data_IF_609280422729
#
_entry.id   IF_609280422729
#
_cell.length_a   1.000
_cell.length_b   1.000
_cell.length_c   1.000
_cell.angle_alpha   90.00
_cell.angle_beta   90.00
_cell.angle_gamma   90.00
#
_symmetry.space_group_name_H-M   'P 1'
#
loop_
_entity.id
_entity.type
_entity.pdbx_description
1 polymer ?
#
# COMPACT_ATOMS: atom_id res chain seq x y z
N UNK A 1 -21.92 -14.03 -0.69
CA UNK A 1 -22.77 -12.95 -0.81
C UNK A 1 -22.81 -11.51 -0.99
N UNK A 2 -21.27 -11.04 -0.61
CA UNK A 2 -21.34 -9.71 -0.82
C UNK A 2 -21.63 -9.02 -1.97
N UNK A 3 -20.85 -10.10 -3.38
CA UNK A 3 -20.72 -9.66 -4.34
C UNK A 3 -21.65 -9.91 -5.73
N UNK A 4 -22.88 -10.19 -4.78
CA UNK A 4 -24.25 -10.89 -5.62
C UNK A 4 -24.91 -9.11 -5.28
N UNK A 5 -25.36 -8.89 -3.76
CA UNK A 5 -25.66 -7.80 -3.52
C UNK A 5 -25.59 -6.81 -4.30
N UNK A 6 -24.10 -6.31 -4.39
CA UNK A 6 -23.54 -5.11 -4.65
C UNK A 6 -23.96 -4.88 -6.45
N UNK A 7 -23.58 -6.20 -6.77
CA UNK A 7 -24.12 -5.88 -8.83
C UNK A 7 -25.45 -5.87 -8.77
N UNK A 8 -26.53 -6.60 -7.96
CA UNK A 8 -27.88 -6.46 -7.88
C UNK A 8 -27.95 -4.46 -8.04
N UNK A 9 -27.23 -3.84 -7.15
CA UNK A 9 -27.36 -3.00 -6.74
C UNK A 9 -27.11 -1.97 -7.67
N UNK A 10 -25.61 -2.23 -8.10
CA UNK A 10 -25.17 -1.21 -9.16
C UNK A 10 -26.36 -1.11 -10.25
N UNK A 11 -26.49 -2.44 -10.86
CA UNK A 11 -27.67 -2.17 -11.58
C UNK A 11 -29.04 -1.94 -11.85
N UNK A 12 -29.26 -1.61 -10.95
CA UNK A 12 -29.88 -0.57 -10.27
C UNK A 12 -30.55 0.46 -9.98
N UNK A 13 -28.94 0.96 -9.65
CA UNK A 13 -28.61 2.59 -9.27
C UNK A 13 -28.35 3.29 -10.25
N UNK A 14 -27.28 2.59 -11.42
CA UNK A 14 -26.77 2.94 -12.21
C UNK A 14 -27.02 2.55 -13.56
N UNK A 15 -28.01 3.16 -14.38
CA UNK A 15 -28.10 2.39 -15.65
C UNK A 15 -27.02 2.91 -16.23
N UNK A 16 -26.59 3.67 -16.29
CA UNK A 16 -24.95 4.36 -17.54
C UNK A 16 -24.08 3.04 -16.88
N UNK A 17 -24.00 2.23 -16.09
CA UNK A 17 -23.07 1.20 -15.90
C UNK A 17 -23.60 -0.08 -16.24
N UNK A 18 -22.77 -0.55 -17.48
CA UNK A 18 -23.19 -1.82 -17.50
C UNK A 18 -22.14 -2.69 -16.60
N UNK A 19 -22.41 -3.90 -15.99
CA UNK A 19 -22.18 -4.82 -14.71
C UNK A 19 -21.57 -5.91 -15.70
N UNK A 20 -20.60 -5.82 -16.45
CA UNK A 20 -20.54 -7.38 -17.12
C UNK A 20 -20.06 -8.39 -16.99
N UNK A 21 -19.09 -8.28 -15.29
CA UNK A 21 -19.00 -9.63 -14.63
C UNK A 21 -18.70 -9.29 -13.03
N UNK A 22 -19.09 -10.19 -12.59
CA UNK A 22 -18.81 -10.30 -11.16
C UNK A 22 -17.84 -11.80 -10.79
N UNK A 23 -16.75 -11.80 -10.35
CA UNK A 23 -15.99 -13.00 -10.92
C UNK A 23 -15.22 -13.06 -9.25
N UNK A 24 -15.50 -13.93 -8.47
CA UNK A 24 -14.55 -14.50 -7.25
C UNK A 24 -12.90 -14.42 -7.29
N UNK A 25 -12.13 -14.94 -8.43
CA UNK A 25 -10.86 -14.68 -8.85
C UNK A 25 -9.76 -14.06 -9.93
N UNK A 26 -9.00 -14.00 -9.37
CA UNK A 26 -7.96 -13.15 -10.67
C UNK A 26 -7.83 -13.93 -11.80
N UNK A 27 -7.86 -15.37 -12.06
CA UNK A 27 -7.65 -16.09 -13.31
C UNK A 27 -9.25 -16.02 -13.83
N UNK A 28 -10.11 -15.86 -12.96
CA UNK A 28 -11.49 -15.97 -13.77
C UNK A 28 -11.87 -14.53 -14.52
N UNK A 29 -11.09 -13.50 -13.78
CA UNK A 29 -11.51 -11.79 -14.28
C UNK A 29 -10.38 -12.03 -15.75
N UNK A 30 -9.02 -12.62 -15.68
CA UNK A 30 -8.72 -12.60 -17.00
C UNK A 30 -8.49 -13.20 -18.21
N UNK A 31 -9.54 -14.69 -17.75
CA UNK A 31 -10.01 -15.62 -18.71
C UNK A 31 -11.59 -15.24 -19.35
N UNK A 32 -12.13 -14.16 -18.33
CA UNK A 32 -13.74 -13.91 -18.51
C UNK A 32 -13.64 -13.43 -20.66
N UNK A 33 -14.72 -14.13 -20.72
CA UNK A 33 -15.08 -13.68 -22.34
C UNK A 33 -15.22 -12.08 -22.76
N UNK A 34 -15.94 -11.42 -21.96
CA UNK A 34 -16.09 -10.15 -22.04
C UNK A 34 -14.27 -9.44 -21.89
N UNK A 35 -13.60 -9.78 -21.06
CA UNK A 35 -12.66 -8.94 -20.69
C UNK A 35 -11.74 -8.87 -21.88
N UNK A 36 -11.10 -7.41 -22.56
CA UNK A 36 -11.43 -6.80 -21.32
C UNK A 36 -12.42 -5.55 -20.90
N UNK A 37 -12.49 -5.05 -19.69
CA UNK A 37 -13.45 -4.21 -19.57
C UNK A 37 -13.01 -2.34 -19.19
N UNK A 38 -13.54 -1.70 -19.34
CA UNK A 38 -13.22 -0.65 -19.26
C UNK A 38 -12.93 -0.15 -17.72
N UNK A 39 -13.39 -0.59 -16.64
CA UNK A 39 -13.07 -0.36 -14.73
C UNK A 39 -13.23 -1.77 -14.14
N UNK A 40 -12.64 -2.08 -13.38
CA UNK A 40 -12.35 -3.24 -12.30
C UNK A 40 -12.72 -2.71 -10.90
N UNK A 41 -13.50 -2.90 -10.78
CA UNK A 41 -13.65 -3.15 -9.41
C UNK A 41 -13.01 -3.95 -8.25
N UNK A 42 -11.68 -3.96 -7.83
CA UNK A 42 -11.07 -5.17 -7.34
C UNK A 42 -10.60 -4.83 -6.09
N UNK A 43 -10.97 -5.92 -5.28
CA UNK A 43 -10.64 -6.36 -3.85
C UNK A 43 -9.25 -6.54 -3.55
N UNK A 44 -9.10 -6.00 -2.51
CA UNK A 44 -7.48 -5.83 -2.19
C UNK A 44 -6.82 -7.46 -1.63
N UNK A 45 -8.15 -8.36 -1.03
CA UNK A 45 -7.81 -9.46 -0.03
C UNK A 45 -8.35 -10.66 -1.33
N UNK A 46 -7.50 -10.66 -2.34
CA UNK A 46 -8.32 -11.69 -2.90
C UNK A 46 -7.78 -13.02 -2.45
N UNK A 47 -6.43 -13.18 -1.01
CA UNK A 47 -5.86 -14.35 -0.68
C UNK A 47 -5.20 -15.15 -2.24
N UNK A 48 -4.94 -14.96 -3.17
CA UNK A 48 -4.00 -15.37 -4.70
C UNK A 48 -2.38 -15.47 -4.21
N UNK A 49 -2.28 -14.82 -3.23
CA UNK A 49 -0.22 -14.34 -3.17
C UNK A 49 0.10 -13.42 -4.23
N UNK A 50 -0.77 -13.21 -4.96
CA UNK A 50 -0.12 -12.21 -6.25
C UNK A 50 -0.27 -10.72 -5.61
N UNK A 51 0.88 -10.18 -5.36
CA UNK A 51 0.96 -8.80 -5.31
C UNK A 51 0.11 -7.72 -6.13
N UNK A 52 -0.80 -6.90 -5.18
CA UNK A 52 -1.66 -5.70 -5.53
C UNK A 52 -1.33 -4.99 -6.77
N UNK A 53 0.18 -4.59 -6.71
CA UNK A 53 0.64 -3.59 -7.73
C UNK A 53 1.28 -4.58 -9.05
N UNK A 54 0.94 -5.81 -8.89
CA UNK A 54 1.33 -6.76 -10.24
C UNK A 54 0.01 -6.36 -10.81
N UNK A 55 -1.39 -6.79 -10.19
CA UNK A 55 -2.61 -7.18 -10.72
C UNK A 55 -2.83 -5.51 -11.52
N UNK A 56 -2.50 -4.43 -10.56
CA UNK A 56 -3.03 -3.47 -11.43
C UNK A 56 -1.93 -2.69 -12.26
N UNK A 57 -1.18 -3.20 -12.17
CA UNK A 57 0.16 -3.01 -13.58
C UNK A 57 -0.23 -3.79 -14.91
N UNK A 58 -0.95 -5.38 -14.48
CA UNK A 58 -1.45 -5.78 -15.76
C UNK A 58 -2.97 -5.61 -16.00
N UNK A 59 -3.35 -4.60 -15.41
CA UNK A 59 -4.80 -4.40 -15.97
C UNK A 59 -4.60 -2.96 -16.74
N UNK A 60 -3.37 -1.82 -16.14
CA UNK A 60 -3.30 -0.79 -17.01
C UNK A 60 -2.91 -0.92 -18.09
N UNK A 61 -1.93 -1.98 -18.37
CA UNK A 61 -0.81 -2.22 -19.59
C UNK A 61 -2.33 -2.92 -20.92
N UNK A 62 -3.28 -3.18 -20.30
CA UNK A 62 -4.81 -3.67 -20.98
C UNK A 62 -5.41 -2.79 -20.70
N UNK A 63 -5.48 -1.27 -20.62
CA UNK A 63 -6.08 -0.14 -20.83
C UNK A 63 -7.41 -0.05 -19.81
N UNK A 64 -7.29 -0.65 -18.60
CA UNK A 64 -8.05 -0.88 -18.03
C UNK A 64 -7.88 -0.23 -16.59
N UNK A 65 -8.97 0.44 -16.25
CA UNK A 65 -8.83 1.36 -15.16
C UNK A 65 -9.36 0.57 -13.99
N UNK A 66 -8.46 0.78 -12.33
CA UNK A 66 -8.67 0.31 -11.33
C UNK A 66 -9.61 0.74 -10.06
N UNK A 67 -10.34 0.44 -9.72
CA UNK A 67 -10.89 1.05 -8.23
C UNK A 67 -10.39 0.01 -7.41
N UNK A 68 -10.12 -0.12 -6.39
CA UNK A 68 -9.56 -1.31 -5.01
C UNK A 68 -10.62 -1.30 -3.99
N UNK A 69 -11.23 -2.17 -3.55
CA UNK A 69 -11.92 -1.94 -2.58
C UNK A 69 -11.26 -2.89 -0.97
N UNK A 70 -11.37 -2.34 -0.15
CA UNK A 70 -10.72 -3.18 1.45
C UNK A 70 -11.53 -3.23 2.51
N UNK A 71 -11.72 -3.65 2.64
CA UNK A 71 -11.67 -4.12 4.20
C UNK A 71 -11.89 -3.08 5.65
N UNK A 72 -10.11 -2.39 4.93
CA UNK A 72 -9.44 -1.22 6.19
C UNK A 72 -8.48 -0.32 5.06
N UNK A 73 -8.60 0.79 5.79
CA UNK A 73 -8.01 1.95 5.08
C UNK A 73 -6.50 1.95 5.65
N UNK A 74 -5.96 1.32 5.40
CA UNK A 74 -4.25 1.16 5.90
C UNK A 74 -3.77 2.26 5.07
N UNK A 75 -3.14 3.85 5.79
CA UNK A 75 -2.57 4.65 4.91
C UNK A 75 -1.73 4.29 3.60
N UNK A 76 -0.45 3.47 4.04
CA UNK A 76 0.43 2.97 3.72
C UNK A 76 0.06 1.89 2.14
N UNK A 77 -0.79 1.29 2.23
CA UNK A 77 -1.57 0.33 1.44
C UNK A 77 -2.47 1.31 0.42
N UNK A 78 -2.92 2.10 0.66
CA UNK A 78 -3.62 2.85 -0.11
C UNK A 78 -2.67 3.76 -1.25
N UNK A 79 -1.42 4.45 -0.56
CA UNK A 79 -0.71 5.20 -1.45
C UNK A 79 0.19 4.13 -2.04
N UNK A 80 0.51 2.82 -1.77
CA UNK A 80 1.27 1.95 -2.88
C UNK A 80 -0.10 1.79 -3.89
N UNK A 81 -1.07 1.40 -3.96
CA UNK A 81 -2.27 1.26 -4.78
C UNK A 81 -2.45 2.09 -5.41
N UNK A 82 -2.38 3.38 -5.02
CA UNK A 82 -2.42 4.83 -5.88
C UNK A 82 -1.15 5.00 -6.90
N UNK A 83 0.10 4.37 -5.99
CA UNK A 83 1.33 5.21 -6.46
C UNK A 83 1.47 3.41 -7.53
N UNK A 84 1.27 2.47 -7.34
CA UNK A 84 0.58 1.68 -8.79
C UNK A 84 -0.16 1.64 -9.94
N UNK A 85 -1.04 2.79 -9.25
CA UNK A 85 -1.56 3.20 -11.28
C UNK A 85 -3.15 3.35 -10.58
N UNK A 86 -3.90 2.62 -9.54
CA UNK A 86 -5.38 2.59 -9.24
C UNK A 86 -5.79 4.02 -9.49
N UNK A 87 -7.13 4.36 -9.74
CA UNK A 87 -7.72 5.69 -10.05
C UNK A 87 -8.66 5.97 -8.58
N UNK A 88 -8.90 4.63 -7.81
CA UNK A 88 -9.72 5.04 -7.33
C UNK A 88 -9.73 3.99 -5.93
N UNK A 89 -10.03 4.40 -4.39
CA UNK A 89 -9.80 3.44 -3.05
C UNK A 89 -11.03 3.71 -2.20
N UNK A 90 -11.52 2.88 -2.15
CA UNK A 90 -13.06 2.76 -1.47
C UNK A 90 -12.91 1.61 -0.16
N UNK A 91 -13.33 2.05 0.88
CA UNK A 91 -14.02 1.09 2.30
C UNK A 91 -14.73 0.34 1.68
N UNK A 92 -15.29 -1.16 1.99
CA UNK A 92 -15.96 -1.74 1.63
C UNK A 92 -17.39 -1.61 2.76
N UNK A 93 -17.18 -0.63 4.40
CA UNK A 93 -18.26 -0.17 4.74
C UNK A 93 -18.88 1.20 3.84
N UNK A 94 -18.23 1.51 2.68
CA UNK A 94 -18.76 2.81 2.22
C UNK A 94 -20.18 2.32 1.34
N UNK A 95 -20.89 3.41 1.26
CA UNK A 95 -22.58 3.57 0.72
C UNK A 95 -22.20 3.29 -0.43
N UNK A 96 -22.94 2.55 -1.28
CA UNK A 96 -23.09 1.89 -2.94
C UNK A 96 -22.60 3.23 -4.04
N UNK A 97 -23.76 4.24 -3.90
CA UNK A 97 -23.54 5.66 -4.16
C UNK A 97 -22.19 6.09 -4.43
N UNK A 98 -21.64 6.07 -3.40
CA UNK A 98 -19.89 6.29 -3.01
C UNK A 98 -18.79 5.42 -4.59
N UNK A 99 -19.37 3.95 -4.26
CA UNK A 99 -18.92 2.71 -5.59
C UNK A 99 -19.24 3.10 -6.46
N UNK A 100 -20.68 3.98 -7.21
CA UNK A 100 -20.91 4.06 -8.39
C UNK A 100 -19.99 5.30 -9.33
N UNK A 101 -19.85 6.39 -7.94
CA UNK A 101 -19.12 7.94 -8.54
C UNK A 101 -17.76 7.77 -8.40
N UNK A 102 -17.16 6.33 -7.70
CA UNK A 102 -15.56 5.87 -8.06
C UNK A 102 -15.57 5.36 -8.99
N UNK A 103 -16.19 4.65 -9.51
CA UNK A 103 -16.42 3.96 -11.11
C UNK A 103 -16.53 4.58 -12.23
N UNK A 104 -17.41 5.98 -12.15
CA UNK A 104 -17.66 6.94 -13.05
C UNK A 104 -16.47 7.58 -12.87
N UNK A 105 -15.90 8.09 -11.94
CA UNK A 105 -14.66 8.86 -11.79
C UNK A 105 -12.96 8.35 -12.70
N UNK A 106 -13.57 6.76 -12.47
CA UNK A 106 -11.99 6.01 -12.89
C UNK A 106 -12.84 5.43 -14.26
N UNK A 107 -13.59 5.69 -14.83
CA UNK A 107 -14.02 5.58 -16.39
C UNK A 107 -13.58 6.82 -16.86
N UNK A 108 -13.32 8.15 -16.94
CA UNK A 108 -13.28 9.57 -17.48
C UNK A 108 -11.40 9.35 -17.01
N UNK A 109 -10.66 8.63 -15.88
CA UNK A 109 -9.50 8.36 -16.15
C UNK A 109 -9.17 9.65 -14.36
N UNK A 110 -10.12 9.76 -13.86
CA UNK A 110 -10.16 10.62 -13.13
C UNK A 110 -10.09 10.05 -11.60
N UNK A 111 -9.09 10.10 -10.88
CA UNK A 111 -8.73 9.85 -9.44
C UNK A 111 -10.19 10.22 -8.67
N UNK A 112 -10.63 8.81 -7.56
CA UNK A 112 -11.70 9.22 -6.84
C UNK A 112 -11.05 8.59 -5.17
N UNK A 113 -10.84 9.30 -4.37
CA UNK A 113 -10.60 8.91 -2.74
C UNK A 113 -11.81 9.68 -1.84
N UNK A 114 -11.92 9.07 -1.01
CA UNK A 114 -13.17 9.52 -0.41
C UNK A 114 -12.58 10.39 0.46
N UNK A 115 -13.54 11.84 1.01
CA UNK A 115 -12.55 12.85 2.14
C UNK A 115 -12.03 12.92 3.08
N UNK A 116 -12.81 11.62 3.64
CA UNK A 116 -12.14 11.06 4.88
C UNK A 116 -10.37 10.49 4.79
N UNK A 117 -10.70 9.53 3.68
CA UNK A 117 -8.91 8.87 3.15
C UNK A 117 -8.58 10.06 2.70
N UNK A 118 -8.69 10.97 1.97
CA UNK A 118 -8.02 12.18 1.52
C UNK A 118 -7.60 12.85 2.19
N UNK A 119 -8.59 13.04 3.76
CA UNK A 119 -8.09 13.75 4.78
C UNK A 119 -6.47 12.99 5.43
N UNK A 120 -6.92 11.56 5.86
CA UNK A 120 -6.07 10.64 6.22
C UNK A 120 -4.43 10.50 5.69
N UNK A 121 -4.69 11.31 3.86
CA UNK A 121 -3.55 10.94 3.16
C UNK A 121 -2.70 12.30 3.27
N UNK A 122 -3.66 13.10 3.13
CA UNK A 122 -2.96 14.68 3.22
C UNK A 122 -2.60 15.42 4.51
N UNK A 123 -3.34 14.75 5.84
CA UNK A 123 -3.36 14.89 7.09
C UNK A 123 -1.47 14.56 7.16
N UNK A 124 -1.05 14.13 6.20
CA UNK A 124 0.22 13.86 6.64
C UNK A 124 1.33 13.23 7.74
N UNK A 125 1.71 12.27 7.93
CA UNK A 125 2.77 11.30 8.44
C UNK A 125 1.77 10.29 9.76
N UNK A 126 0.50 10.25 9.53
CA UNK A 126 0.06 9.24 11.04
C UNK A 126 0.23 8.04 9.95
N UNK A 127 1.59 7.40 9.75
CA UNK A 127 1.69 6.11 9.23
C UNK A 127 2.16 6.01 8.24
N UNK A 128 2.84 7.38 7.89
CA UNK A 128 3.90 7.23 6.16
C UNK A 128 4.95 7.44 7.22
N UNK A 129 6.10 6.42 6.48
CA UNK A 129 7.68 6.64 7.14
C UNK A 129 8.34 7.39 7.66
N UNK A 130 8.79 7.87 8.64
CA UNK A 130 9.11 9.63 9.03
C UNK A 130 10.38 9.71 8.14
N UNK A 131 10.51 11.10 8.16
CA UNK A 131 11.66 11.65 7.85
C UNK A 131 12.80 11.66 8.42
N UNK A 132 13.69 10.31 8.09
CA UNK A 132 14.91 10.40 8.55
C UNK A 132 16.22 10.96 7.78
N UNK A 133 16.56 12.02 8.76
CA UNK A 133 17.96 12.73 8.11
C UNK A 133 18.99 11.57 7.11
N UNK A 134 19.62 11.67 6.65
CA UNK A 134 20.73 11.09 5.93
C UNK A 134 21.86 10.19 6.42
N UNK A 135 21.80 10.34 7.54
CA UNK A 135 22.78 9.66 8.72
C UNK A 135 21.59 8.82 9.54
N UNK A 136 20.55 9.19 10.13
CA UNK A 136 19.54 8.33 10.66
C UNK A 136 19.49 7.29 9.44
N UNK A 137 18.96 7.24 8.27
CA UNK A 137 19.00 6.10 7.54
C UNK A 137 20.36 5.46 7.00
N UNK A 138 21.29 5.59 7.03
CA UNK A 138 22.67 5.03 7.15
C UNK A 138 22.59 4.46 8.11
N UNK A 139 22.09 4.97 9.45
CA UNK A 139 22.15 3.99 10.81
C UNK A 139 21.48 3.12 10.56
N UNK A 140 20.02 3.01 10.42
CA UNK A 140 18.85 2.24 9.85
C UNK A 140 19.42 1.52 9.04
N UNK A 141 19.85 1.61 8.38
CA UNK A 141 20.59 0.42 6.84
C UNK A 141 21.62 -0.45 7.73
N UNK A 142 22.27 -0.02 8.16
CA UNK A 142 23.60 -0.84 8.82
C UNK A 142 22.79 -1.78 10.03
N UNK A 143 22.26 -0.75 11.16
CA UNK A 143 21.74 -1.49 11.96
C UNK A 143 20.89 -2.73 11.58
N UNK A 144 20.09 -2.32 10.95
CA UNK A 144 18.62 -3.35 10.19
C UNK A 144 19.40 -4.30 9.22
N UNK A 145 20.31 -3.72 8.70
CA UNK A 145 21.29 -5.63 8.26
C UNK A 145 21.75 -6.18 8.85
N UNK A 146 21.85 -6.46 10.27
CA UNK A 146 22.45 -7.25 11.08
C UNK A 146 23.61 -6.96 11.90
N UNK A 147 24.56 -5.52 11.32
CA UNK A 147 25.62 -5.42 12.02
C UNK A 147 25.05 -4.90 13.77
N UNK A 148 26.26 -5.08 14.22
CA UNK A 148 25.91 -4.99 15.82
C UNK A 148 26.57 -2.82 16.18
N UNK A 149 25.96 -2.32 17.22
CA UNK A 149 26.03 -1.39 16.96
C UNK A 149 27.53 -0.89 17.00
N UNK A 150 28.59 -1.25 17.61
CA UNK A 150 29.78 -1.17 17.83
C UNK A 150 30.39 -1.06 15.91
N UNK A 151 30.00 -1.73 15.10
CA UNK A 151 30.39 -2.07 13.49
C UNK A 151 30.12 -0.64 12.97
N UNK A 152 28.31 -0.31 13.51
CA UNK A 152 27.44 0.84 12.86
C UNK A 152 28.58 2.25 13.32
N UNK A 153 28.92 2.49 14.78
CA UNK A 153 29.59 3.26 14.77
C UNK A 153 30.68 3.59 13.95
N UNK A 154 31.76 2.07 13.94
CA UNK A 154 32.97 2.04 13.23
C UNK A 154 32.64 3.01 11.80
N UNK A 155 31.88 2.12 11.19
CA UNK A 155 31.44 2.53 9.74
C UNK A 155 31.10 3.80 9.83
N UNK A 156 30.47 4.39 10.14
CA UNK A 156 29.72 5.87 10.40
C UNK A 156 30.76 6.50 10.65
N UNK A 157 32.22 6.64 11.24
CA UNK A 157 33.19 7.47 11.92
C UNK A 157 32.55 8.11 13.12
N UNK A 158 31.71 7.35 14.15
CA UNK A 158 31.11 8.06 15.07
C UNK A 158 31.09 6.91 16.58
N UNK A 159 30.84 7.87 17.54
CA UNK A 159 30.76 7.00 18.99
C UNK A 159 29.80 6.19 18.86
N UNK A 160 29.62 4.96 19.66
CA UNK A 160 29.08 4.16 19.99
C UNK A 160 27.66 5.10 20.77
N UNK A 161 27.82 5.54 21.75
CA UNK A 161 26.84 6.29 22.06
C UNK A 161 26.11 7.42 21.35
N UNK A 162 26.71 8.02 19.92
CA UNK A 162 25.82 8.87 19.37
C UNK A 162 25.31 7.78 18.40
N UNK A 163 25.62 6.46 18.31
CA UNK A 163 24.63 5.27 17.33
C UNK A 163 23.65 5.18 18.19
N UNK A 164 23.95 4.76 19.20
CA UNK A 164 22.60 4.53 20.36
C UNK A 164 22.04 5.78 19.98
N UNK A 165 22.18 6.98 20.53
CA UNK A 165 21.37 8.06 20.61
C UNK A 165 20.65 8.13 19.02
N UNK A 166 21.03 7.86 17.59
CA UNK A 166 20.22 7.71 16.41
C UNK A 166 19.41 6.58 16.20
N UNK A 167 20.07 5.55 17.13
CA UNK A 167 19.05 4.56 17.00
C UNK A 167 17.42 5.00 17.71
N UNK A 168 17.85 5.13 18.92
CA UNK A 168 16.74 6.36 19.93
C UNK A 168 15.51 6.98 19.09
N UNK A 169 16.36 8.13 18.43
CA UNK A 169 15.85 8.83 17.49
C UNK A 169 14.87 8.69 16.48
N UNK A 170 15.24 7.22 15.72
CA UNK A 170 14.72 6.42 14.81
C UNK A 170 13.53 5.71 15.42
N UNK A 171 13.81 4.97 16.54
CA UNK A 171 12.84 4.75 16.98
C UNK A 171 11.54 5.26 17.63
N UNK A 172 11.93 6.88 17.90
CA UNK A 172 10.77 7.68 18.71
C UNK A 172 9.94 8.10 16.94
N UNK A 173 10.94 8.56 16.26
CA UNK A 173 10.45 8.99 14.63
C UNK A 173 9.48 7.72 14.51
N UNK A 174 9.43 6.64 14.41
CA UNK A 174 8.17 5.79 13.65
C UNK A 174 7.45 5.39 14.79
N UNK A 175 7.65 5.39 16.04
CA UNK A 175 6.43 5.73 17.24
C UNK A 175 6.01 6.84 17.02
N UNK A 176 5.75 7.57 16.35
CA UNK A 176 5.18 9.15 16.66
C UNK A 176 5.08 8.60 15.47
N UNK A 177 5.05 8.03 14.43
CA UNK A 177 3.86 7.74 13.05
C UNK A 177 3.57 5.93 13.50
N UNK A 178 3.40 5.68 14.75
CA UNK A 178 2.38 4.99 14.69
C UNK A 178 2.79 3.27 14.46
N UNK A 179 4.70 3.40 14.00
CA UNK A 179 4.74 2.17 13.76
C UNK A 179 5.72 1.63 15.72
N UNK A 180 5.35 0.05 15.73
CA UNK A 180 6.57 -0.27 17.01
C UNK A 180 7.48 -0.82 16.09
N UNK A 181 9.15 -0.29 16.48
CA UNK A 181 10.31 -0.84 15.84
C UNK A 181 11.34 -0.92 16.56
N UNK A 182 10.01 -1.36 18.27
CA UNK A 182 11.15 -1.37 19.17
C UNK A 182 11.92 -2.55 19.53
N UNK A 183 12.17 -3.81 18.90
CA UNK A 183 13.26 -4.77 18.34
C UNK A 183 14.48 -4.34 17.11
N UNK A 184 15.49 -4.80 17.16
CA UNK A 184 15.92 -5.18 15.74
C UNK A 184 15.32 -5.59 14.65
N UNK A 185 14.75 -6.61 14.46
CA UNK A 185 14.01 -7.60 13.99
C UNK A 185 12.81 -6.64 13.24
N UNK A 186 12.72 -5.85 13.98
CA UNK A 186 11.19 -4.91 13.65
C UNK A 186 11.34 -3.78 12.96
N UNK A 187 12.55 -3.43 13.70
CA UNK A 187 13.37 -2.56 12.88
C UNK A 187 13.84 -2.55 11.23
N UNK A 188 14.62 -3.68 11.36
CA UNK A 188 14.79 -4.35 10.30
C UNK A 188 13.51 -4.57 8.96
N UNK A 189 12.74 -5.00 9.05
CA UNK A 189 11.44 -5.48 8.80
C UNK A 189 11.17 -4.03 7.76
N UNK A 190 11.02 -3.19 9.14
CA UNK A 190 10.80 -1.64 8.45
C UNK A 190 11.66 -0.69 7.82
N UNK A 191 12.99 -0.83 7.45
CA UNK A 191 13.62 -0.59 6.99
C UNK A 191 13.45 -0.93 5.42
N UNK A 192 13.44 -2.20 5.24
CA UNK A 192 13.04 -3.70 4.01
C UNK A 192 11.76 -2.85 3.47
N UNK A 193 10.89 -2.42 4.47
CA UNK A 193 9.63 -1.34 3.91
C UNK A 193 9.47 -0.17 3.11
N UNK A 194 10.64 0.37 3.37
CA UNK A 194 10.70 1.93 3.46
C UNK A 194 11.76 2.03 2.35
N UNK A 195 12.30 0.92 1.85
CA UNK A 195 13.03 0.71 0.60
C UNK A 195 14.59 1.73 1.59
N UNK A 196 14.92 1.36 2.64
CA UNK A 196 16.09 1.74 3.07
C UNK A 196 17.46 0.74 3.15
N UNK A 197 16.82 -0.52 2.89
CA UNK A 197 17.45 -1.97 2.99
C UNK A 197 16.87 -2.76 2.31
N UNK A 198 17.78 -3.21 1.16
CA UNK A 198 17.28 -3.95 -0.16
C UNK A 198 17.49 -5.63 0.82
N UNK A 199 17.13 -6.42 0.20
CA UNK A 199 17.25 -7.81 0.88
C UNK A 199 18.10 -8.57 0.68
N UNK A 200 18.79 -8.25 -0.55
CA UNK A 200 20.14 -8.59 -1.49
C UNK A 200 21.43 -7.84 -0.52
N UNK A 201 21.02 -6.69 0.73
CA UNK A 201 22.16 -6.33 1.30
C UNK A 201 22.10 -7.19 2.32
N UNK A 202 21.70 -7.39 2.89
CA UNK A 202 21.42 -9.03 4.07
C UNK A 202 22.74 -9.95 4.19
N UNK A 203 23.78 -9.95 4.75
CA UNK A 203 24.65 -10.47 5.09
C UNK A 203 23.92 -12.12 5.56
N UNK A 204 24.10 -12.63 4.50
CA UNK A 204 23.79 -14.35 5.22
C UNK A 204 24.47 -15.01 5.76
N UNK A 205 24.62 -14.22 7.24
CA UNK A 205 25.46 -14.87 8.44
C UNK A 205 24.70 -16.06 9.12
N UNK A 206 24.96 -17.43 8.52
CA UNK A 206 24.66 -18.44 9.25
C UNK A 206 26.02 -19.56 9.36
#
# INVERSE_FOLDING_TARGET
MLLGALTEWIRNAAADIDMVAAVPTWPELTTHPQFPVDVVLLDLDLKDNIPISLKINTLKTMGVKVVLMSTYSEPNVVREALGAGALGYLVKSEDAGMIVEAIRAAAKGESFVSAELDLALNQGEVGGSPKLSAQERRVMALYGGGEPVKAVAFALSISEETAKSYLKRIREKYRVAGFDVGTKVALRKRAIEDGILIESDIRKDF
#
